data_IF_470486399527
#
_entry.id   IF_470486399527
#
_cell.length_a   1.000
_cell.length_b   1.000
_cell.length_c   1.000
_cell.angle_alpha   90.00
_cell.angle_beta   90.00
_cell.angle_gamma   90.00
#
_symmetry.space_group_name_H-M   'P 1'
#
loop_
_entity.id
_entity.type
_entity.pdbx_description
1 polymer ?
#
# COMPACT_ATOMS: atom_id res chain seq x y z
N UNK A 1 14.58 -11.83 -13.38
CA UNK A 1 12.64 -11.40 -13.36
C UNK A 1 12.93 -10.63 -11.87
N UNK A 2 13.62 -10.66 -10.78
CA UNK A 2 13.80 -9.97 -9.46
C UNK A 2 14.01 -8.63 -9.88
N UNK A 3 14.71 -8.33 -11.00
CA UNK A 3 15.45 -6.94 -10.95
C UNK A 3 14.37 -5.71 -11.95
N UNK A 4 13.12 -6.28 -12.07
CA UNK A 4 11.89 -5.75 -12.51
C UNK A 4 10.91 -5.47 -11.66
N UNK A 5 11.07 -5.61 -10.09
CA UNK A 5 10.13 -5.83 -9.23
C UNK A 5 10.58 -5.13 -7.90
N UNK A 6 10.45 -4.34 -7.17
CA UNK A 6 10.96 -3.77 -6.10
C UNK A 6 9.93 -3.57 -4.90
N UNK A 7 9.96 -4.84 -3.41
CA UNK A 7 9.15 -4.64 -3.05
C UNK A 7 9.80 -3.61 -1.57
N UNK A 8 9.18 -2.97 -1.15
CA UNK A 8 9.19 -1.98 0.27
C UNK A 8 10.56 -1.15 -0.38
N UNK A 9 10.24 -0.62 -1.36
CA UNK A 9 10.98 0.33 -1.92
C UNK A 9 11.55 1.84 -1.21
N UNK A 10 12.35 1.94 -1.35
CA UNK A 10 13.14 3.83 -1.00
C UNK A 10 12.23 4.44 -1.46
N UNK A 11 11.87 5.61 -0.45
CA UNK A 11 10.51 6.70 -0.48
C UNK A 11 11.34 7.49 -1.76
N UNK A 12 12.73 7.58 -1.84
CA UNK A 12 13.47 8.41 -2.63
C UNK A 12 13.28 8.02 -4.12
N UNK A 13 13.44 6.49 -4.37
CA UNK A 13 13.13 5.45 -5.59
C UNK A 13 11.79 6.10 -6.46
N UNK A 14 10.42 6.26 -5.23
CA UNK A 14 8.80 6.45 -5.39
C UNK A 14 8.74 7.80 -5.57
N UNK A 15 9.33 8.68 -5.10
CA UNK A 15 8.54 10.04 -4.97
C UNK A 15 9.29 11.01 -5.36
N UNK A 16 8.81 12.00 -6.43
CA UNK A 16 9.50 12.56 -7.25
C UNK A 16 10.28 13.90 -6.15
N UNK A 17 9.01 14.43 -5.30
CA UNK A 17 9.20 15.65 -4.44
C UNK A 17 8.90 15.41 -2.91
N UNK A 18 8.64 16.58 -2.17
CA UNK A 18 8.87 16.58 -0.66
C UNK A 18 8.66 15.33 0.09
N UNK A 19 9.78 14.86 0.08
CA UNK A 19 9.93 13.38 0.46
C UNK A 19 9.52 13.25 2.25
N UNK A 20 9.17 14.14 2.63
CA UNK A 20 9.10 14.23 4.30
C UNK A 20 7.08 14.38 4.56
N UNK A 21 6.55 14.94 3.26
CA UNK A 21 5.01 14.28 3.38
C UNK A 21 4.69 13.29 2.89
N UNK A 22 5.05 12.79 1.92
CA UNK A 22 5.31 11.44 1.27
C UNK A 22 5.63 10.54 2.64
N UNK A 23 6.76 10.93 3.33
CA UNK A 23 6.97 9.88 4.63
C UNK A 23 5.58 9.96 5.69
N UNK A 24 5.23 10.84 5.74
CA UNK A 24 4.08 11.65 6.70
C UNK A 24 3.11 10.35 6.41
N UNK A 25 2.28 10.40 5.20
CA UNK A 25 1.08 9.92 4.48
C UNK A 25 1.21 8.51 4.08
N UNK A 26 2.28 8.21 3.12
CA UNK A 26 2.17 7.12 2.40
C UNK A 26 3.10 6.09 2.74
N UNK A 27 3.14 4.44 2.37
CA UNK A 27 3.74 3.38 2.84
C UNK A 27 4.10 3.36 1.39
N UNK A 28 5.15 3.09 0.68
CA UNK A 28 5.74 2.41 -0.74
C UNK A 28 5.29 0.71 -0.64
N UNK A 29 4.90 -0.02 -1.49
CA UNK A 29 4.80 -1.54 -1.09
C UNK A 29 5.23 -1.99 -2.07
N UNK A 30 5.33 -1.44 -3.32
CA UNK A 30 5.87 -2.30 -4.72
C UNK A 30 5.96 -1.41 -5.91
N UNK A 31 7.04 -1.14 -6.36
CA UNK A 31 7.56 -0.71 -7.55
C UNK A 31 7.75 -1.96 -8.35
N UNK A 32 6.98 -1.50 -10.16
CA UNK A 32 6.98 -2.12 -10.95
C UNK A 32 7.23 -1.73 -12.41
N UNK A 33 8.31 -2.40 -12.71
CA UNK A 33 8.99 -1.46 -14.41
C UNK A 33 8.03 -2.34 -15.51
N UNK A 34 7.25 -1.44 -16.34
CA UNK A 34 6.81 -1.64 -17.54
C UNK A 34 7.66 -2.88 -18.50
N UNK A 35 8.86 -3.40 -18.26
CA UNK A 35 9.52 -3.90 -19.49
C UNK A 35 8.32 -5.45 -18.93
N UNK A 36 7.68 -5.84 -17.17
CA UNK A 36 6.99 -7.16 -17.43
C UNK A 36 5.78 -7.40 -18.23
N UNK A 37 5.24 -6.06 -18.63
CA UNK A 37 4.77 -5.74 -19.30
C UNK A 37 4.94 -5.95 -21.23
N UNK A 38 5.55 -4.49 -21.47
CA UNK A 38 6.00 -4.57 -22.43
C UNK A 38 7.46 -4.36 -22.36
N UNK A 39 8.49 -4.98 -22.96
CA UNK A 39 10.12 -5.33 -22.99
C UNK A 39 10.46 -3.58 -23.90
N UNK A 40 9.72 -2.77 -24.42
CA UNK A 40 9.75 -1.68 -25.13
C UNK A 40 9.88 -0.58 -23.98
N UNK A 41 9.11 -0.38 -22.85
CA UNK A 41 8.38 0.22 -22.12
C UNK A 41 9.31 0.12 -20.40
N UNK A 42 10.38 1.26 -20.22
CA UNK A 42 11.52 1.03 -19.03
C UNK A 42 10.97 2.31 -18.19
N UNK A 43 9.35 1.83 -17.77
CA UNK A 43 8.62 3.25 -17.15
C UNK A 43 8.62 2.29 -16.05
N UNK A 44 9.05 2.78 -14.33
CA UNK A 44 8.25 2.34 -13.00
C UNK A 44 7.55 3.05 -12.49
N UNK A 45 6.38 1.88 -12.39
CA UNK A 45 5.25 2.45 -11.13
C UNK A 45 5.40 2.16 -10.01
N UNK A 46 4.53 2.48 -9.06
CA UNK A 46 4.47 2.13 -7.71
C UNK A 46 2.95 1.51 -7.09
N UNK A 47 3.05 0.46 -6.71
CA UNK A 47 1.75 0.37 -5.62
C UNK A 47 1.97 1.01 -3.90
N UNK A 48 1.34 2.37 -3.84
CA UNK A 48 1.41 3.04 -2.83
C UNK A 48 0.36 2.62 -1.76
N UNK A 49 0.18 2.58 -0.51
CA UNK A 49 -0.88 2.65 0.53
C UNK A 49 -0.69 3.62 1.44
N UNK A 50 -1.88 3.88 2.22
CA UNK A 50 -1.68 4.99 3.23
C UNK A 50 -1.43 4.77 4.59
N UNK A 51 -1.22 5.22 5.21
CA UNK A 51 -0.97 5.09 7.23
C UNK A 51 -2.40 5.28 7.95
N UNK A 52 -3.02 6.44 7.30
CA UNK A 52 -4.56 6.39 7.72
C UNK A 52 -5.62 5.15 7.64
N UNK A 53 -5.46 4.68 6.74
CA UNK A 53 -6.30 3.21 6.66
C UNK A 53 -6.62 2.70 8.06
N UNK A 54 -7.70 2.79 8.17
CA UNK A 54 -8.56 2.09 9.61
C UNK A 54 -9.50 1.92 9.78
N UNK A 55 -10.45 2.68 10.02
CA UNK A 55 -12.33 2.77 9.63
C UNK A 55 -12.29 3.93 8.83
N UNK A 56 -13.45 3.65 8.24
CA UNK A 56 -13.81 4.64 6.83
C UNK A 56 -13.10 4.39 5.92
N UNK A 57 -13.69 5.29 5.08
CA UNK A 57 -13.12 5.56 3.21
C UNK A 57 -12.12 6.89 3.32
N UNK A 58 -10.71 6.47 2.74
CA UNK A 58 -9.99 8.23 2.84
C UNK A 58 -10.38 9.09 1.88
N UNK A 59 -10.17 9.93 2.61
CA UNK A 59 -10.83 11.55 2.02
C UNK A 59 -12.15 11.58 1.55
N UNK A 60 -12.90 10.57 2.53
CA UNK A 60 -14.69 11.23 2.32
C UNK A 60 -14.68 12.54 3.36
N UNK A 61 -14.06 13.01 4.28
CA UNK A 61 -14.19 13.90 4.70
C UNK A 61 -13.08 15.13 4.25
N UNK A 62 -13.07 14.97 2.94
CA UNK A 62 -11.44 15.74 2.20
C UNK A 62 -12.54 16.41 0.82
N UNK A 63 -13.79 16.14 0.63
CA UNK A 63 -13.92 16.91 -0.55
C UNK A 63 -13.98 18.09 -1.47
N UNK A 64 -13.62 18.79 -0.20
CA UNK A 64 -12.40 20.11 -1.01
C UNK A 64 -11.51 20.16 -1.45
N UNK A 65 -11.07 19.09 -1.23
CA UNK A 65 -8.85 18.83 -1.66
C UNK A 65 -9.18 17.68 -2.81
N UNK A 66 -10.69 17.27 -3.22
CA UNK A 66 -10.31 16.35 -4.07
C UNK A 66 -9.90 16.93 -5.68
N UNK A 67 -9.45 16.19 -6.39
CA UNK A 67 -9.16 16.49 -8.07
C UNK A 67 -9.74 15.50 -9.01
N UNK A 68 -9.63 15.65 -9.76
CA UNK A 68 -9.87 14.09 -10.96
C UNK A 68 -10.06 12.89 -10.50
N UNK A 69 -8.22 12.62 -9.93
CA UNK A 69 -8.32 11.41 -9.79
C UNK A 69 -7.44 11.23 -8.29
N UNK A 70 -7.87 11.96 -7.47
CA UNK A 70 -8.24 11.86 -5.84
C UNK A 70 -9.41 11.87 -5.56
N UNK A 71 -9.76 11.06 -4.65
CA UNK A 71 -11.36 11.07 -4.37
C UNK A 71 -11.72 10.03 -2.83
N UNK A 72 -12.51 10.19 -2.50
CA UNK A 72 -12.69 8.48 -1.58
C UNK A 72 -12.49 7.64 -2.49
N UNK A 73 -11.36 6.61 -1.65
CA UNK A 73 -10.30 5.71 -2.02
C UNK A 73 -10.03 5.60 -3.45
N UNK A 74 -9.48 6.87 -3.56
CA UNK A 74 -8.46 6.87 -4.55
C UNK A 74 -7.60 8.04 -4.50
N UNK A 75 -6.64 7.64 -4.76
CA UNK A 75 -5.31 8.39 -4.77
C UNK A 75 -4.47 8.93 -5.95
N UNK A 76 -4.59 9.82 -6.35
CA UNK A 76 -3.91 10.02 -8.20
C UNK A 76 -2.28 10.52 -7.91
N UNK A 77 -1.42 11.07 -8.90
CA UNK A 77 0.17 10.55 -8.81
C UNK A 77 0.38 11.31 -10.01
N UNK A 78 0.62 12.55 -10.57
CA UNK A 78 1.89 12.82 -11.55
C UNK A 78 3.24 11.82 -11.60
N UNK A 79 3.12 11.15 -12.78
CA UNK A 79 4.32 10.39 -12.84
C UNK A 79 5.24 11.31 -13.57
N UNK A 80 6.84 11.41 -12.89
CA UNK A 80 7.90 11.83 -13.27
C UNK A 80 8.87 11.23 -13.42
N UNK A 81 9.43 10.82 -14.38
CA UNK A 81 11.02 10.66 -14.62
C UNK A 81 10.62 8.96 -14.19
N UNK A 82 9.83 8.49 -13.88
CA UNK A 82 9.55 6.82 -12.85
C UNK A 82 9.10 7.14 -11.47
N UNK A 83 8.77 8.32 -11.06
CA UNK A 83 8.90 8.75 -9.69
C UNK A 83 6.87 9.40 -10.08
N UNK A 84 6.24 9.69 -8.58
CA UNK A 84 5.71 9.97 -8.52
C UNK A 84 5.29 11.02 -7.41
N UNK A 85 4.49 12.00 -8.03
CA UNK A 85 4.01 13.51 -7.31
C UNK A 85 2.83 13.44 -7.35
N UNK A 86 2.22 14.01 -5.80
CA UNK A 86 0.92 12.99 -5.19
C UNK A 86 0.41 14.46 -6.22
N UNK A 87 -0.77 14.43 -6.48
CA UNK A 87 -1.76 15.18 -7.12
C UNK A 87 -2.90 16.49 -6.62
N UNK A 88 -2.80 16.55 -4.90
CA UNK A 88 -3.79 17.15 -4.24
C UNK A 88 -2.58 17.73 -2.77
N UNK A 89 -4.07 18.68 -2.20
CA UNK A 89 -3.06 18.67 -1.19
C UNK A 89 -3.43 17.89 0.11
N UNK A 90 -2.15 18.44 0.99
CA UNK A 90 -1.56 17.13 1.88
C UNK A 90 -3.11 17.08 3.02
N UNK A 91 -3.90 18.44 2.93
CA UNK A 91 -4.57 18.46 3.69
C UNK A 91 -5.96 17.42 3.70
N UNK A 92 -5.67 16.41 2.33
CA UNK A 92 -6.72 15.84 1.67
C UNK A 92 -6.48 14.56 2.74
N UNK A 93 -5.67 14.16 3.94
CA UNK A 93 -5.56 13.23 4.80
C UNK A 93 -6.02 13.65 6.35
N UNK A 94 -6.49 13.23 7.41
CA UNK A 94 -6.93 14.10 8.62
C UNK A 94 -5.88 13.63 9.70
N UNK A 95 -5.64 12.32 9.88
CA UNK A 95 -4.62 11.83 10.50
C UNK A 95 -2.89 11.86 10.35
N UNK A 96 -2.35 12.10 11.14
CA UNK A 96 -0.70 12.45 10.17
C UNK A 96 0.27 12.81 11.99
N UNK A 97 -0.23 12.10 12.98
CA UNK A 97 0.32 11.85 14.12
C UNK A 97 1.10 10.48 14.70
N UNK A 98 2.30 10.51 14.36
CA UNK A 98 2.99 9.38 14.83
C UNK A 98 3.16 9.42 16.64
N UNK A 99 2.80 8.54 17.25
CA UNK A 99 3.07 8.78 18.61
C UNK A 99 4.48 8.62 19.10
N UNK A 100 5.19 9.49 19.76
CA UNK A 100 6.13 9.12 20.35
C UNK A 100 6.54 8.26 21.32
N UNK A 101 7.15 6.88 21.35
CA UNK A 101 7.66 6.46 22.08
C UNK A 101 7.67 6.75 23.94
N UNK A 102 8.21 8.14 23.58
CA UNK A 102 8.46 9.04 25.04
C UNK A 102 6.98 9.22 25.78
N UNK A 103 6.05 9.33 24.83
CA UNK A 103 4.72 10.01 25.29
C UNK A 103 3.68 8.90 25.28
N UNK A 104 3.88 7.70 25.22
CA UNK A 104 2.84 6.49 25.57
C UNK A 104 1.62 6.70 26.68
N UNK A 105 2.04 7.88 27.90
CA UNK A 105 1.40 8.07 28.79
C UNK A 105 0.23 9.00 28.73
N UNK A 106 0.05 9.66 27.63
CA UNK A 106 -0.75 10.39 27.14
C UNK A 106 -1.37 10.17 26.19
N UNK A 107 -2.98 11.12 26.58
CA UNK A 107 -4.28 11.01 25.74
C UNK A 107 -4.14 10.90 24.04
N UNK A 108 -4.68 9.47 23.10
CA UNK A 108 -4.54 9.90 21.82
C UNK A 108 -5.97 9.04 21.43
N UNK A 109 -6.47 9.75 20.40
CA UNK A 109 -7.49 8.89 20.07
C UNK A 109 -7.58 7.43 19.21
N UNK A 110 -8.21 6.96 18.66
CA UNK A 110 -7.73 5.22 18.46
C UNK A 110 -7.28 5.55 17.02
N UNK A 111 -7.62 6.30 15.83
CA UNK A 111 -7.00 6.86 14.93
C UNK A 111 -5.82 7.15 14.60
N UNK A 112 -5.38 8.22 15.48
CA UNK A 112 -4.05 8.22 16.38
C UNK A 112 -2.84 7.23 16.37
N UNK A 113 -3.79 6.39 17.28
CA UNK A 113 -3.38 4.92 17.48
C UNK A 113 -2.75 4.17 16.52
N UNK A 114 -3.76 4.27 15.77
CA UNK A 114 -4.00 3.26 14.57
C UNK A 114 -3.05 3.60 13.20
N UNK A 115 -2.62 4.77 12.87
CA UNK A 115 -2.19 5.49 12.39
C UNK A 115 -0.73 4.94 12.40
N UNK A 116 0.02 5.23 13.87
CA UNK A 116 1.03 4.77 14.59
C UNK A 116 1.31 3.19 14.20
N UNK A 117 0.45 2.24 14.75
CA UNK A 117 0.39 1.12 14.21
C UNK A 117 0.54 0.65 12.98
N UNK A 118 -0.05 0.77 11.67
CA UNK A 118 0.25 0.74 10.41
C UNK A 118 1.83 1.20 9.84
N UNK A 119 2.08 2.19 10.77
CA UNK A 119 3.76 3.19 10.47
C UNK A 119 4.51 1.52 10.67
N UNK A 120 4.12 1.27 12.15
CA UNK A 120 5.23 0.26 13.18
C UNK A 120 5.32 -1.08 12.49
N UNK A 121 3.74 -1.49 12.18
CA UNK A 121 3.66 -3.26 11.33
C UNK A 121 4.67 -2.65 10.02
N UNK A 122 4.28 -1.87 9.07
CA UNK A 122 4.83 -1.53 8.00
C UNK A 122 6.68 -2.02 7.93
N UNK A 123 6.91 -0.76 8.72
CA UNK A 123 8.53 -1.35 9.46
C UNK A 123 9.34 -2.30 9.49
N UNK A 124 8.24 -3.37 10.46
CA UNK A 124 8.67 -4.46 11.03
C UNK A 124 8.22 -5.67 9.51
N UNK A 125 7.54 -5.45 8.73
CA UNK A 125 7.09 -6.28 7.79
C UNK A 125 8.79 -5.69 6.70
N UNK A 126 9.24 -4.63 6.77
CA UNK A 126 9.69 -3.77 5.65
C UNK A 126 11.04 -5.17 6.18
N UNK A 127 11.46 -4.76 7.87
CA UNK A 127 12.66 -5.16 8.19
C UNK A 127 12.79 -7.17 7.89
N UNK A 128 11.26 -7.84 8.31
CA UNK A 128 11.53 -8.88 8.27
C UNK A 128 11.56 -9.39 6.45
N UNK A 129 11.07 -8.55 5.65
CA UNK A 129 11.64 -9.35 4.19
C UNK A 129 12.84 -8.66 4.42
N UNK A 130 13.63 -7.23 3.97
CA UNK A 130 15.12 -7.42 3.95
C UNK A 130 15.95 -8.29 4.08
N UNK A 131 15.33 -9.11 5.74
CA UNK A 131 15.86 -9.96 6.13
C UNK A 131 16.53 -11.39 5.40
N UNK A 132 15.25 -11.46 5.49
CA UNK A 132 14.23 -12.91 4.60
C UNK A 132 14.29 -13.20 3.27
N UNK A 133 14.06 -12.14 2.54
CA UNK A 133 13.89 -12.38 0.81
C UNK A 133 12.44 -12.44 0.70
N UNK A 134 11.25 -12.60 1.63
CA UNK A 134 10.23 -12.79 1.18
C UNK A 134 8.81 -12.31 2.26
N UNK A 135 7.62 -12.22 1.76
CA UNK A 135 7.19 -11.97 2.78
C UNK A 135 6.60 -12.69 3.50
N UNK A 136 6.24 -11.74 5.18
CA UNK A 136 5.61 -13.06 6.08
C UNK A 136 4.69 -13.59 5.87
N UNK A 137 4.32 -14.64 5.79
CA UNK A 137 3.62 -15.79 5.78
C UNK A 137 3.26 -16.95 6.78
N UNK A 138 3.69 -16.48 8.11
CA UNK A 138 3.21 -16.65 9.65
C UNK A 138 1.65 -15.91 10.21
N UNK A 139 1.45 -16.90 10.89
CA UNK A 139 0.68 -16.67 12.01
C UNK A 139 0.41 -15.05 12.46
N UNK A 140 -0.45 -14.40 12.03
CA UNK A 140 -0.17 -12.93 12.92
C UNK A 140 -1.34 -12.85 14.14
N UNK A 141 -2.07 -13.70 14.36
CA UNK A 141 -2.40 -13.89 16.06
C UNK A 141 -1.32 -14.07 17.41
N UNK A 142 -0.50 -13.09 17.96
CA UNK A 142 -0.07 -12.57 18.57
C UNK A 142 -0.53 -12.39 19.97
N UNK A 143 -0.39 -13.06 20.88
CA UNK A 143 -1.05 -13.11 22.56
C UNK A 143 -0.51 -11.69 22.89
N UNK A 144 -1.34 -10.59 23.36
CA UNK A 144 -0.93 -9.16 23.59
C UNK A 144 -0.93 -8.50 22.45
N UNK A 145 -0.93 -8.25 21.25
CA UNK A 145 -1.08 -7.36 20.12
C UNK A 145 -3.06 -7.57 19.95
N UNK A 146 -3.70 -8.73 20.54
CA UNK A 146 -5.16 -8.56 20.13
C UNK A 146 -5.51 -7.37 21.29
N UNK A 147 -4.93 -6.48 22.11
CA UNK A 147 -5.85 -5.06 22.61
C UNK A 147 -6.05 -4.24 21.46
N UNK A 148 -6.88 -3.19 21.98
CA UNK A 148 -7.61 -2.36 21.28
C UNK A 148 -6.98 -1.39 21.46
N UNK A 149 -5.76 -0.69 22.06
CA UNK A 149 -4.96 0.32 22.68
C UNK A 149 -3.59 1.20 22.86
N UNK A 150 -3.42 1.93 22.86
CA UNK A 150 -1.72 2.46 23.22
C UNK A 150 -0.43 1.23 23.17
N UNK A 151 -1.15 0.23 23.89
CA UNK A 151 -0.67 -0.52 24.47
C UNK A 151 -0.33 -2.37 23.83
N UNK A 152 -1.04 -2.15 22.30
CA UNK A 152 -0.88 -2.63 21.21
C UNK A 152 0.57 -2.21 20.63
N UNK A 153 0.48 -0.91 19.94
CA UNK A 153 1.79 -0.24 19.95
C UNK A 153 2.61 -0.40 20.35
N UNK A 154 2.60 -0.29 21.62
CA UNK A 154 4.17 0.14 23.08
C UNK A 154 4.73 -1.49 22.50
N UNK A 155 4.14 -2.74 22.71
CA UNK A 155 4.50 -4.07 22.05
C UNK A 155 4.78 -4.47 21.13
N UNK A 156 3.87 -3.70 19.70
CA UNK A 156 4.17 -3.90 18.59
C UNK A 156 6.13 -3.29 18.41
N UNK A 157 6.11 -2.42 18.86
CA UNK A 157 7.33 -1.36 18.44
C UNK A 157 8.64 -2.44 19.51
N UNK A 158 8.14 -3.29 20.13
CA UNK A 158 8.62 -4.01 20.71
C UNK A 158 9.44 -5.11 20.20
N UNK A 159 8.86 -5.73 19.15
CA UNK A 159 9.00 -6.70 18.58
C UNK A 159 10.35 -6.35 17.14
N UNK A 160 11.03 -7.61 17.14
CA UNK A 160 12.30 -8.00 16.55
C UNK A 160 11.79 -8.75 14.84
N UNK A 161 12.39 -8.66 14.28
CA UNK A 161 12.39 -9.62 12.75
C UNK A 161 12.19 -11.25 13.49
N UNK A 162 13.38 -11.43 14.41
CA UNK A 162 13.48 -12.35 15.43
C UNK A 162 12.40 -13.38 16.22
N UNK A 163 11.11 -12.27 16.40
CA UNK A 163 9.94 -12.49 17.23
C UNK A 163 9.19 -13.26 15.98
N UNK A 164 9.37 -12.34 15.01
CA UNK A 164 8.38 -12.69 13.80
C UNK A 164 8.60 -14.35 13.12
N UNK A 165 10.09 -14.28 12.94
CA UNK A 165 10.74 -16.01 12.52
C UNK A 165 10.18 -16.85 13.43
N UNK A 166 9.90 -16.79 14.77
CA UNK A 166 9.60 -17.71 16.11
C UNK A 166 8.11 -17.24 16.21
N UNK A 167 7.37 -16.76 15.02
CA UNK A 167 5.90 -17.08 15.15
C UNK A 167 5.27 -18.52 14.71
N UNK A 168 4.42 -18.70 15.05
CA UNK A 168 3.83 -20.33 14.27
C UNK A 168 3.63 -19.89 13.40
N UNK A 169 3.76 -20.90 12.31
CA UNK A 169 3.50 -21.77 11.02
C UNK A 169 1.83 -21.49 10.81
N UNK A 170 1.63 -20.47 9.76
CA UNK A 170 -0.11 -20.70 9.38
C UNK A 170 0.06 -20.75 8.04
N UNK A 171 -0.55 -22.31 7.82
CA UNK A 171 -0.86 -23.12 6.50
C UNK A 171 -1.47 -22.63 5.76
N UNK A 172 -2.29 -21.44 5.97
CA UNK A 172 -3.42 -20.98 5.06
C UNK A 172 -2.49 -19.55 4.13
N UNK A 173 -1.30 -18.99 5.07
CA UNK A 173 -1.35 -17.97 4.46
C UNK A 173 0.39 -18.05 4.23
N UNK A 174 0.88 -19.19 4.30
CA UNK A 174 2.07 -19.73 3.55
C UNK A 174 1.50 -20.29 2.43
N UNK A 175 0.58 -20.91 2.36
CA UNK A 175 0.22 -21.35 1.00
C UNK A 175 -0.18 -20.44 -0.01
N UNK A 176 -0.85 -19.19 0.49
CA UNK A 176 -1.17 -17.66 -0.21
C UNK A 176 -0.13 -17.25 -0.75
N UNK A 177 0.92 -17.01 -0.30
CA UNK A 177 2.11 -16.97 -0.45
C UNK A 177 3.27 -17.43 -1.49
N UNK A 178 2.82 -18.48 -1.25
CA UNK A 178 3.70 -19.76 -1.84
C UNK A 178 2.87 -19.67 -3.18
N UNK A 179 1.52 -19.41 -3.26
CA UNK A 179 1.20 -19.25 -4.69
C UNK A 179 2.21 -18.41 -5.46
N UNK A 180 2.43 -16.76 -5.19
CA UNK A 180 2.46 -16.01 -5.55
C UNK A 180 3.90 -15.86 -6.59
N UNK A 181 4.28 -15.22 -7.45
CA UNK A 181 5.49 -15.19 -8.34
C UNK A 181 6.26 -14.24 -7.33
N UNK A 182 7.65 -15.41 -6.94
CA UNK A 182 8.62 -14.40 -6.32
C UNK A 182 8.17 -14.20 -5.15
N UNK A 183 6.79 -14.94 -3.94
CA UNK A 183 6.16 -14.56 -3.25
C UNK A 183 5.13 -13.47 -2.83
N UNK A 184 4.95 -12.52 -4.24
CA UNK A 184 4.44 -11.44 -4.25
C UNK A 184 2.87 -11.49 -5.32
N UNK A 185 3.48 -11.53 -6.44
CA UNK A 185 2.27 -11.31 -7.37
C UNK A 185 2.09 -12.31 -8.39
N UNK A 186 0.70 -12.72 -8.51
CA UNK A 186 -0.10 -13.09 -9.44
C UNK A 186 -0.58 -12.40 -10.38
N UNK A 187 -1.24 -11.30 -9.66
CA UNK A 187 -2.17 -9.77 -10.04
C UNK A 187 -1.85 -8.88 -11.21
N UNK A 188 -0.61 -9.17 -11.80
CA UNK A 188 -0.47 -8.13 -12.70
C UNK A 188 -1.01 -8.82 -13.97
N UNK A 189 -1.34 -7.75 -14.52
CA UNK A 189 -2.03 -7.18 -16.17
C UNK A 189 -0.82 -7.54 -17.36
N UNK A 190 -0.36 -8.96 -17.10
CA UNK A 190 1.29 -8.98 -18.31
C UNK A 190 0.37 -8.92 -19.68
N UNK A 191 -1.25 -9.40 -20.08
CA UNK A 191 -1.69 -9.54 -21.03
C UNK A 191 -2.49 -8.60 -21.68
N UNK A 192 -2.25 -7.32 -20.83
CA UNK A 192 -2.60 -5.72 -21.32
C UNK A 192 -4.70 -6.14 -21.73
N UNK A 193 -5.22 -7.21 -20.50
CA UNK A 193 -6.65 -7.45 -20.71
C UNK A 193 -6.91 -5.99 -20.50
N UNK A 194 -8.30 -5.49 -20.88
CA UNK A 194 -9.80 -4.47 -20.01
C UNK A 194 -9.54 -5.03 -18.86
N UNK A 195 -9.72 -3.84 -17.91
CA UNK A 195 -9.79 -4.34 -16.05
C UNK A 195 -11.13 -5.73 -15.94
N UNK A 196 -12.32 -5.12 -17.29
CA UNK A 196 -13.63 -6.36 -16.90
C UNK A 196 -13.55 -7.78 -17.21
N UNK A 197 -11.88 -7.41 -18.13
CA UNK A 197 -11.87 -9.27 -18.70
C UNK A 197 -10.82 -10.15 -17.78
N UNK A 198 -10.25 -8.80 -16.55
CA UNK A 198 -9.07 -9.49 -15.86
C UNK A 198 -10.02 -9.89 -14.78
N UNK A 199 -9.42 -11.75 -14.58
CA UNK A 199 -9.94 -12.75 -13.56
C UNK A 199 -9.34 -12.54 -12.28
N UNK A 200 -9.41 -11.59 -11.09
CA UNK A 200 -8.52 -11.78 -10.56
C UNK A 200 -9.56 -11.79 -8.97
N UNK A 201 -8.93 -11.73 -7.75
CA UNK A 201 -9.64 -11.69 -6.58
C UNK A 201 -10.40 -10.70 -6.31
N UNK A 202 -11.43 -9.99 -6.51
CA UNK A 202 -12.04 -8.98 -5.73
C UNK A 202 -12.98 -7.45 -7.18
N UNK A 203 -13.44 -8.30 -7.70
CA UNK A 203 -14.36 -7.58 -8.81
C UNK A 203 -14.70 -5.79 -8.31
N UNK A 204 -15.12 -5.83 -7.14
CA UNK A 204 -15.89 -4.89 -6.43
C UNK A 204 -15.43 -3.64 -5.99
N UNK A 205 -14.95 -3.41 -6.98
CA UNK A 205 -13.85 -1.90 -7.04
C UNK A 205 -15.02 -1.11 -7.06
N UNK A 206 -15.48 -0.10 -6.72
CA UNK A 206 -16.79 1.17 -6.97
C UNK A 206 -16.26 2.30 -7.41
N UNK A 207 -14.78 2.52 -7.28
CA UNK A 207 -14.78 4.13 -7.81
C UNK A 207 -13.40 3.46 -8.62
N UNK A 208 -13.63 4.12 -10.01
CA UNK A 208 -12.52 3.78 -10.92
C UNK A 208 -11.86 4.60 -11.63
N UNK A 209 -10.56 4.67 -12.04
CA UNK A 209 -9.99 5.81 -12.53
C UNK A 209 -10.30 6.00 -14.17
N UNK A 210 -11.21 7.30 -14.30
CA UNK A 210 -11.62 7.16 -16.19
C UNK A 210 -10.57 8.56 -16.64
N UNK A 211 -10.15 8.33 -17.44
CA UNK A 211 -9.36 9.34 -18.39
C UNK A 211 -10.39 10.60 -18.63
N UNK A 212 -11.92 9.96 -19.15
CA UNK A 212 -12.72 11.02 -19.73
C UNK A 212 -13.81 10.30 -19.16
N UNK A 213 -14.78 10.64 -19.59
CA UNK A 213 -16.37 10.00 -19.07
C UNK A 213 -16.81 8.74 -19.54
N UNK A 214 -16.04 8.16 -20.34
CA UNK A 214 -16.48 6.43 -20.74
C UNK A 214 -14.89 5.73 -20.81
N UNK A 215 -13.85 5.97 -20.74
CA UNK A 215 -12.90 5.63 -20.91
C UNK A 215 -11.45 5.16 -19.60
N UNK A 216 -11.92 3.82 -19.70
CA UNK A 216 -10.87 3.78 -17.96
C UNK A 216 -9.13 4.02 -18.59
N UNK A 217 -8.86 4.17 -17.37
CA UNK A 217 -7.28 4.19 -17.76
C UNK A 217 -6.72 2.49 -17.60
N UNK A 218 -5.40 2.67 -17.96
CA UNK A 218 -5.18 1.19 -18.19
C UNK A 218 -4.55 0.33 -17.02
N UNK A 219 -5.32 -1.02 -16.59
CA UNK A 219 -4.65 -1.57 -15.26
C UNK A 219 -3.70 -2.20 -15.15
N UNK A 220 -2.68 -2.13 -14.22
CA UNK A 220 -1.36 -2.63 -14.54
C UNK A 220 -1.15 -4.01 -13.42
N UNK A 221 -2.08 -3.86 -12.15
CA UNK A 221 -2.35 -4.79 -11.27
C UNK A 221 -2.51 -4.61 -9.94
N UNK A 222 -2.99 -5.15 -9.04
CA UNK A 222 -3.17 -5.37 -7.88
C UNK A 222 -2.44 -6.30 -7.14
N UNK A 223 -2.48 -5.96 -5.59
CA UNK A 223 -2.05 -6.41 -4.85
C UNK A 223 -2.71 -6.48 -2.76
N UNK A 224 -2.60 -7.48 -2.40
CA UNK A 224 -3.41 -7.41 -0.92
C UNK A 224 -2.73 -6.62 0.06
N UNK A 225 -3.24 -5.52 0.60
CA UNK A 225 -2.53 -4.64 1.39
C UNK A 225 -2.25 -5.20 3.01
N UNK A 226 -2.82 -6.24 3.46
CA UNK A 226 -2.55 -6.39 4.70
C UNK A 226 -1.30 -7.25 4.66
N UNK A 227 -0.80 -7.99 3.71
CA UNK A 227 0.57 -8.44 3.32
C UNK A 227 1.63 -7.71 4.28
N UNK A 228 1.28 -5.76 3.62
CA UNK A 228 2.39 -4.53 4.22
C UNK A 228 2.09 -4.20 5.38
N UNK A 229 1.06 -4.10 5.74
CA UNK A 229 0.48 -2.78 7.32
C UNK A 229 -0.69 -4.19 7.81
N UNK A 230 -0.99 -3.22 9.13
CA UNK A 230 -1.66 -3.93 9.98
C UNK A 230 -3.40 -3.75 9.24
N UNK A 231 -3.67 -2.61 9.02
CA UNK A 231 -5.25 -2.18 8.53
C UNK A 231 -4.98 -1.56 7.13
N UNK A 232 -5.41 -2.31 6.27
CA UNK A 232 -5.05 -1.90 4.51
C UNK A 232 -6.68 -2.35 4.15
N UNK A 233 -6.95 -1.73 2.55
CA UNK A 233 -7.65 -2.03 1.69
C UNK A 233 -6.94 -3.78 1.27
N UNK A 234 -8.53 -4.39 0.95
CA UNK A 234 -7.92 -6.30 0.76
C UNK A 234 -7.62 -6.45 -0.79
N UNK A 235 -7.47 -5.08 -0.93
CA UNK A 235 -6.69 -5.06 -2.94
C UNK A 235 -6.45 -3.41 -3.09
N UNK A 236 -5.17 -3.36 -3.58
CA UNK A 236 -4.14 -2.12 -4.00
C UNK A 236 -4.50 -2.18 -5.30
N UNK A 237 -5.22 -1.55 -6.02
CA UNK A 237 -5.50 -1.39 -7.71
C UNK A 237 -4.24 -0.59 -8.33
N UNK A 238 -3.93 -0.73 -9.04
CA UNK A 238 -3.03 0.12 -10.29
C UNK A 238 -3.35 0.50 -11.30
N UNK A 239 -3.68 1.77 -11.59
CA UNK A 239 -3.58 2.11 -12.94
C UNK A 239 -2.85 3.12 -13.21
N UNK A 240 -2.44 3.13 -14.57
CA UNK A 240 -1.63 3.85 -15.61
C UNK A 240 -2.19 4.22 -16.62
N UNK A 241 -2.09 5.77 -17.03
CA UNK A 241 -2.41 6.59 -18.08
C UNK A 241 -0.88 7.14 -18.57
N UNK A 242 -0.30 6.39 -19.81
CA UNK A 242 0.97 7.18 -20.27
C UNK A 242 0.88 8.30 -21.01
N UNK A 243 -0.39 8.91 -21.63
CA UNK A 243 -0.39 10.24 -22.20
C UNK A 243 -0.62 11.15 -21.21
N UNK A 244 -1.41 10.89 -19.89
CA UNK A 244 -1.38 11.91 -18.95
C UNK A 244 -0.18 11.52 -18.22
N UNK A 245 0.78 11.18 -17.95
CA UNK A 245 1.28 10.47 -17.52
C UNK A 245 0.71 10.60 -15.81
N UNK A 246 -0.29 9.81 -15.62
CA UNK A 246 -0.93 9.98 -14.32
C UNK A 246 -1.06 8.32 -14.12
N UNK A 247 -0.71 8.25 -12.40
CA UNK A 247 -0.75 7.01 -11.54
C UNK A 247 -2.29 7.23 -10.84
N UNK A 248 -3.13 5.87 -10.33
CA UNK A 248 -3.73 5.96 -9.55
C UNK A 248 -3.80 4.57 -8.59
N UNK A 249 -4.20 5.16 -7.44
CA UNK A 249 -4.11 3.76 -6.98
C UNK A 249 -5.81 4.25 -6.22
N UNK A 250 -6.18 2.79 -6.30
CA UNK A 250 -7.85 2.43 -5.65
C UNK A 250 -7.84 1.07 -4.34
N UNK A 251 -8.58 1.74 -3.56
CA UNK A 251 -8.50 0.59 -2.32
C UNK A 251 -9.84 0.16 -2.34
N UNK A 252 -9.63 -0.84 -2.42
CA UNK A 252 -11.06 -1.94 -2.43
C UNK A 252 -11.09 -2.54 -0.88
N UNK A 253 -12.08 -3.20 -0.50
CA UNK A 253 -12.78 -3.39 0.60
C UNK A 253 -13.61 -4.58 -0.01
N UNK A 254 -13.81 -5.58 0.94
CA UNK A 254 -14.96 -7.03 0.48
C UNK A 254 -15.78 -6.75 1.79
#
# INVERSE_FOLDING_TARGET
MTDLIKIFPEYEDVFYDDIENHKKYFLPICSINLKIIDPSEDQWLHIVSVKELFDGQIGDDASQYHTPFTKEDMIGFDVMDGKYKFDADWKYFTISKEIDPANYGDQYTEEEIEYSVNSAMYSLLKAYFNKNGKLYDKDFNRPGLEVEDIRRLERLRQLTVQDLENDKPGDYLRERIQGKISGVFDEINSDKLPFESCQFSGCNLIKKPYKNETELMDYIGCLEGYDFQKWAADQLYLFYDKELKKAVICFEYT
#
